data_IF_889775516349
#
_entry.id   IF_889775516349
#
_cell.length_a   1.000
_cell.length_b   1.000
_cell.length_c   1.000
_cell.angle_alpha   90.00
_cell.angle_beta   90.00
_cell.angle_gamma   90.00
#
_symmetry.space_group_name_H-M   'P 1'
#
loop_
_entity.id
_entity.type
_entity.pdbx_description
1 polymer ?
#
# COMPACT_ATOMS: atom_id res chain seq x y z
N UNK A 1 -35.93 43.99 22.95
CA UNK A 1 -34.90 43.72 22.31
C UNK A 1 -34.04 42.19 22.33
N UNK A 2 -33.90 42.11 20.99
CA UNK A 2 -33.88 40.13 20.82
C UNK A 2 -32.73 39.63 20.75
N UNK A 3 -33.22 38.45 21.74
CA UNK A 3 -32.22 37.14 20.77
C UNK A 3 -33.41 36.17 21.71
N UNK A 4 -32.93 35.94 19.72
CA UNK A 4 -34.37 34.00 20.18
C UNK A 4 -33.67 33.37 20.53
N UNK A 5 -33.77 32.16 21.39
CA UNK A 5 -33.43 31.32 21.99
C UNK A 5 -34.32 29.70 21.29
N UNK A 6 -33.65 29.55 20.10
CA UNK A 6 -34.22 28.18 19.77
C UNK A 6 -34.04 27.18 20.59
N UNK A 7 -34.53 26.79 21.11
CA UNK A 7 -34.41 25.16 21.79
C UNK A 7 -35.06 24.38 20.72
N UNK A 8 -33.95 23.22 20.11
CA UNK A 8 -34.91 22.65 19.14
C UNK A 8 -34.70 20.92 20.03
N UNK A 9 -35.07 20.82 20.84
CA UNK A 9 -35.05 19.21 20.98
C UNK A 9 -35.61 18.07 20.43
N UNK A 10 -34.86 17.76 19.41
CA UNK A 10 -34.96 15.69 19.45
C UNK A 10 -35.68 15.63 18.31
N UNK A 11 -35.26 15.09 17.19
CA UNK A 11 -35.56 14.21 16.29
C UNK A 11 -34.43 13.60 15.91
N UNK A 12 -33.70 12.59 16.41
CA UNK A 12 -32.61 11.60 16.79
C UNK A 12 -33.04 10.54 15.66
N UNK A 13 -32.95 11.09 14.16
CA UNK A 13 -32.75 10.10 13.38
C UNK A 13 -32.16 10.78 11.93
N UNK A 14 -30.97 9.99 11.93
CA UNK A 14 -29.99 10.24 11.20
C UNK A 14 -28.94 11.47 10.75
N UNK A 15 -28.05 11.50 12.11
CA UNK A 15 -26.31 11.80 11.76
C UNK A 15 -26.22 10.49 11.66
N UNK A 16 -25.75 10.32 10.06
CA UNK A 16 -24.86 9.18 9.75
C UNK A 16 -23.44 9.37 9.74
N UNK A 17 -23.25 9.00 11.53
CA UNK A 17 -21.83 9.29 11.56
C UNK A 17 -20.99 7.95 10.81
N UNK A 18 -21.14 8.12 9.24
CA UNK A 18 -19.95 7.26 8.75
C UNK A 18 -19.09 7.23 9.02
N UNK A 19 -18.63 6.22 10.03
CA UNK A 19 -17.30 5.24 10.54
C UNK A 19 -16.17 5.44 9.62
N UNK A 20 -15.45 6.22 10.43
CA UNK A 20 -14.22 6.78 9.70
C UNK A 20 -13.37 5.47 10.09
N UNK A 21 -13.58 3.92 10.00
CA UNK A 21 -12.82 2.91 10.03
C UNK A 21 -12.40 2.44 8.53
N UNK A 22 -13.28 3.15 7.40
CA UNK A 22 -12.68 3.23 6.19
C UNK A 22 -11.11 3.16 5.45
N UNK A 23 -10.70 3.79 6.34
CA UNK A 23 -9.00 3.99 5.94
C UNK A 23 -7.70 4.46 7.16
N UNK A 24 -7.97 3.79 7.38
CA UNK A 24 -6.25 3.31 8.45
C UNK A 24 -5.64 4.12 7.56
N UNK A 25 -5.28 5.59 8.45
CA UNK A 25 -4.93 6.41 8.80
C UNK A 25 -4.31 7.53 7.08
N UNK A 26 -5.20 8.02 6.46
CA UNK A 26 -4.87 8.50 5.43
C UNK A 26 -3.89 9.43 4.79
N UNK A 27 -3.18 9.82 5.76
CA UNK A 27 -2.08 10.48 6.13
C UNK A 27 -0.61 9.58 5.85
N UNK A 28 -1.09 8.60 6.11
CA UNK A 28 0.36 7.49 5.82
C UNK A 28 0.49 7.12 4.46
N UNK A 29 -0.89 6.93 3.85
CA UNK A 29 -0.58 7.33 2.09
C UNK A 29 -0.32 8.41 1.45
N UNK A 30 -0.51 9.41 1.89
CA UNK A 30 -0.21 10.39 1.58
C UNK A 30 1.64 11.23 1.92
N UNK A 31 1.98 10.72 2.76
CA UNK A 31 3.35 10.84 3.24
C UNK A 31 4.21 9.99 2.64
N UNK A 32 3.60 8.72 2.13
CA UNK A 32 4.42 7.72 1.49
C UNK A 32 4.80 8.39 -0.38
N UNK A 33 3.31 8.78 -0.71
CA UNK A 33 3.92 9.45 -2.20
C UNK A 33 4.42 10.68 -2.10
N UNK A 34 4.26 11.34 -0.89
CA UNK A 34 5.44 12.56 -1.09
C UNK A 34 6.70 11.95 -0.91
N UNK A 35 7.30 10.98 0.40
CA UNK A 35 8.19 10.70 -0.17
C UNK A 35 8.66 9.69 -1.50
N UNK A 36 7.95 9.07 -2.18
CA UNK A 36 8.27 8.05 -3.22
C UNK A 36 8.22 9.09 -4.76
N UNK A 37 7.76 10.53 -4.07
CA UNK A 37 7.61 11.70 -5.39
C UNK A 37 6.61 10.65 -6.54
N UNK A 38 5.29 10.19 -5.74
CA UNK A 38 4.04 9.69 -6.92
C UNK A 38 3.44 10.46 -7.23
N UNK A 39 3.37 10.62 -8.43
CA UNK A 39 1.97 11.79 -9.34
C UNK A 39 1.09 11.05 -9.59
N UNK A 40 1.05 9.93 -9.47
CA UNK A 40 -0.44 9.11 -9.93
C UNK A 40 -0.33 7.59 -9.15
N UNK A 41 -1.15 6.97 -8.77
CA UNK A 41 -1.82 5.91 -8.04
C UNK A 41 -3.24 5.15 -8.16
N UNK A 42 -3.04 3.94 -7.72
CA UNK A 42 -4.32 2.97 -7.92
C UNK A 42 -4.31 2.55 -6.42
N UNK A 43 -5.35 3.07 -5.86
CA UNK A 43 -5.90 2.14 -4.29
C UNK A 43 -6.55 0.78 -4.96
N UNK A 44 -6.50 -0.38 -4.28
CA UNK A 44 -7.13 -1.37 -3.88
C UNK A 44 -7.61 -1.89 -3.05
N UNK A 45 -8.58 -2.66 -3.08
CA UNK A 45 -9.41 -2.75 -1.98
C UNK A 45 -10.99 -3.82 -1.79
N UNK A 46 -11.25 -3.33 -0.59
CA UNK A 46 -12.71 -4.47 -0.78
C UNK A 46 -13.81 -3.27 -0.44
N UNK A 47 -13.72 -2.24 -1.00
CA UNK A 47 -14.58 -0.85 -1.06
C UNK A 47 -15.57 -1.09 -1.79
N UNK A 48 -17.02 -0.64 -1.05
CA UNK A 48 -18.09 -0.18 -1.84
C UNK A 48 -18.19 1.04 -3.00
N UNK A 49 -19.12 1.23 -3.85
CA UNK A 49 -18.82 2.03 -4.58
C UNK A 49 -19.25 3.61 -3.66
N UNK A 50 -19.87 3.67 -2.94
CA UNK A 50 -20.09 4.82 -2.08
C UNK A 50 -18.48 5.21 -1.29
N UNK A 51 -17.65 4.53 -1.30
CA UNK A 51 -16.20 4.46 -0.63
C UNK A 51 -15.18 4.57 -1.20
N UNK A 52 -15.52 3.75 -2.57
CA UNK A 52 -14.66 4.47 -3.45
C UNK A 52 -14.45 6.18 -3.53
N UNK A 53 -15.89 6.19 -3.95
CA UNK A 53 -15.92 8.12 -4.77
C UNK A 53 -15.04 8.57 -3.27
N UNK A 54 -15.83 8.69 -2.31
CA UNK A 54 -15.11 9.30 -1.15
C UNK A 54 -13.65 9.09 -0.65
N UNK A 55 -13.23 7.86 -0.81
CA UNK A 55 -11.97 7.65 -0.51
C UNK A 55 -11.30 8.46 -2.23
N UNK A 56 -11.44 8.50 -3.42
CA UNK A 56 -11.28 8.87 -4.35
C UNK A 56 -10.60 10.47 -4.25
N UNK A 57 -11.84 11.39 -3.59
CA UNK A 57 -12.08 12.56 -3.34
C UNK A 57 -11.00 13.17 -2.46
N UNK A 58 -10.67 12.36 -1.27
CA UNK A 58 -9.73 12.72 -0.20
C UNK A 58 -8.89 12.42 -0.83
N UNK A 59 -8.50 11.65 -1.29
CA UNK A 59 -6.79 11.82 -1.87
C UNK A 59 -6.70 12.36 -3.10
N UNK A 60 -7.48 12.76 -3.67
CA UNK A 60 -7.40 13.64 -4.71
C UNK A 60 -7.15 15.31 -4.72
N UNK A 61 -7.50 15.52 -3.17
CA UNK A 61 -6.89 16.61 -2.71
C UNK A 61 -5.54 17.46 -3.07
N UNK A 62 -4.57 17.24 -3.46
CA UNK A 62 -3.47 16.99 -3.83
C UNK A 62 -2.93 16.64 -5.25
N UNK A 63 -4.08 17.34 -6.02
CA UNK A 63 -3.37 17.24 -7.43
C UNK A 63 -2.93 16.61 -8.22
N UNK A 64 -2.99 14.90 -7.88
CA UNK A 64 -2.71 13.57 -8.01
C UNK A 64 -3.83 12.72 -8.37
N UNK A 65 -3.44 12.33 -9.88
CA UNK A 65 -4.02 11.35 -10.57
C UNK A 65 -4.01 10.12 -9.89
N UNK A 66 -5.70 9.89 -9.41
CA UNK A 66 -5.62 9.02 -8.12
C UNK A 66 -7.22 7.72 -8.92
N UNK A 67 -7.11 6.44 -8.62
CA UNK A 67 -8.35 5.34 -9.16
C UNK A 67 -8.19 4.94 -7.74
N UNK A 68 -9.27 4.58 -7.16
CA UNK A 68 -9.95 3.81 -6.28
C UNK A 68 -10.68 2.79 -6.74
N UNK A 69 -10.30 1.59 -6.12
CA UNK A 69 -10.87 0.57 -7.29
C UNK A 69 -11.24 -0.49 -5.90
N UNK A 70 -12.32 -2.02 -6.47
CA UNK A 70 -12.20 -3.42 -5.41
C UNK A 70 -10.89 -4.09 -6.27
N UNK A 71 -10.62 -4.54 -5.40
CA UNK A 71 -9.85 -5.70 -5.85
C UNK A 71 -10.35 -6.66 -7.48
N UNK A 72 -9.65 -6.59 -8.21
CA UNK A 72 -10.31 -6.73 -9.55
C UNK A 72 -9.03 -7.23 -10.20
N UNK A 73 -8.11 -8.49 -10.44
CA UNK A 73 -7.90 -8.49 -11.91
C UNK A 73 -7.50 -8.41 -13.06
N UNK A 74 -8.34 -8.40 -13.61
CA UNK A 74 -8.65 -7.89 -14.99
C UNK A 74 -8.69 -6.64 -15.42
N UNK A 75 -8.76 -5.58 -14.51
CA UNK A 75 -8.97 -4.15 -14.05
C UNK A 75 -7.60 -3.58 -13.54
N UNK A 76 -6.83 -3.97 -13.36
CA UNK A 76 -5.82 -3.56 -12.13
C UNK A 76 -4.76 -4.24 -13.41
N UNK A 77 -4.93 -5.43 -14.57
CA UNK A 77 -3.66 -5.19 -15.59
C UNK A 77 -3.91 -4.42 -16.66
N UNK A 78 -4.97 -3.46 -16.75
CA UNK A 78 -5.60 -2.58 -17.35
C UNK A 78 -4.84 -1.14 -16.88
N UNK A 79 -4.70 -0.78 -16.06
CA UNK A 79 -4.69 0.15 -14.97
C UNK A 79 -2.74 0.24 -14.36
N UNK A 80 -2.31 -0.84 -14.53
CA UNK A 80 -0.86 -1.11 -14.28
C UNK A 80 -0.13 -0.89 -15.24
N UNK A 81 -0.48 -1.34 -16.30
CA UNK A 81 0.24 -1.87 -17.55
C UNK A 81 -0.29 -0.11 -18.75
N UNK A 82 0.46 0.98 -17.84
CA UNK A 82 0.54 2.08 -18.28
C UNK A 82 2.07 2.54 -18.73
N UNK A 83 2.39 3.15 -19.82
CA UNK A 83 3.85 3.83 -20.03
C UNK A 83 4.14 4.84 -18.95
N UNK A 84 3.31 4.72 -17.51
CA UNK A 84 4.11 5.82 -16.90
C UNK A 84 4.98 5.37 -16.08
N UNK A 85 6.56 6.15 -15.85
CA UNK A 85 7.73 5.11 -15.10
C UNK A 85 7.47 5.47 -13.92
N UNK A 86 6.68 6.07 -13.01
CA UNK A 86 6.39 5.92 -11.45
C UNK A 86 5.05 5.99 -11.33
N UNK A 87 4.34 4.81 -10.96
CA UNK A 87 3.18 4.65 -10.40
C UNK A 87 2.89 3.98 -9.16
N UNK A 88 2.29 4.45 -7.71
CA UNK A 88 2.09 4.39 -6.50
C UNK A 88 0.72 2.93 -6.92
N UNK A 89 1.03 2.29 -6.14
CA UNK A 89 -0.07 1.57 -5.44
C UNK A 89 0.00 1.12 -4.31
N UNK A 90 -1.52 1.54 -3.93
CA UNK A 90 -1.97 1.12 -2.85
C UNK A 90 -3.11 -0.26 -2.25
N UNK A 91 -2.30 -0.98 -1.53
CA UNK A 91 -3.36 -2.67 -1.22
C UNK A 91 -3.85 -2.05 0.21
N UNK A 92 -4.91 -2.14 0.31
CA UNK A 92 -5.74 -3.19 1.62
C UNK A 92 -5.24 -4.65 1.49
N UNK A 93 -4.03 -4.64 2.56
CA UNK A 93 -3.84 -6.56 2.42
C UNK A 93 -4.60 -6.96 3.88
N UNK A 94 -5.89 -6.60 4.42
CA UNK A 94 -6.74 -6.99 5.11
C UNK A 94 -8.11 -7.59 4.48
N UNK A 95 -8.19 -7.52 2.94
CA UNK A 95 -8.79 -8.00 2.32
C UNK A 95 -8.75 -9.04 2.02
N UNK A 96 -9.91 -9.93 1.97
CA UNK A 96 -9.84 -11.45 1.52
C UNK A 96 -9.11 -11.91 0.31
N UNK A 97 -9.14 -11.12 -0.86
CA UNK A 97 -8.61 -11.28 -1.94
C UNK A 97 -7.57 -10.76 -2.30
N UNK A 98 -7.08 -10.37 -1.34
CA UNK A 98 -5.24 -9.22 -1.14
C UNK A 98 -4.01 -10.38 -1.80
N UNK A 99 -4.31 -11.95 -0.93
CA UNK A 99 -3.38 -12.54 -1.39
C UNK A 99 -3.41 -13.74 -2.76
N UNK A 100 -4.14 -12.95 -3.27
CA UNK A 100 -4.49 -13.95 -4.67
C UNK A 100 -4.28 -12.52 -5.61
N UNK A 101 -4.16 -11.57 -5.25
CA UNK A 101 -4.22 -10.53 -5.52
C UNK A 101 -2.60 -10.18 -6.22
N UNK A 102 -1.68 -10.54 -4.63
CA UNK A 102 -0.36 -10.42 -4.70
C UNK A 102 0.16 -11.41 -5.98
N UNK A 103 -0.23 -12.43 -5.73
CA UNK A 103 -0.03 -13.94 -6.51
C UNK A 103 -0.25 -13.25 -8.14
N UNK A 104 -1.12 -13.26 -8.53
CA UNK A 104 -1.46 -12.54 -10.18
C UNK A 104 -0.64 -11.59 -10.69
N UNK A 105 -0.50 -10.10 -9.35
CA UNK A 105 0.35 -9.16 -9.62
C UNK A 105 2.00 -9.31 -9.54
N UNK A 106 2.76 -10.71 -8.76
CA UNK A 106 3.63 -11.12 -9.12
C UNK A 106 4.09 -11.87 -10.82
N UNK A 107 2.83 -12.43 -11.45
CA UNK A 107 2.60 -13.37 -12.55
C UNK A 107 2.81 -12.23 -13.37
N UNK A 108 2.49 -11.38 -13.53
CA UNK A 108 2.35 -10.02 -14.11
C UNK A 108 3.56 -9.24 -14.43
N UNK A 109 4.13 -9.35 -13.45
CA UNK A 109 5.56 -8.56 -12.94
C UNK A 109 5.24 -7.07 -12.69
N UNK A 110 4.22 -7.15 -12.00
CA UNK A 110 4.05 -5.40 -11.62
C UNK A 110 4.95 -5.09 -10.19
N UNK A 111 5.98 -6.03 -9.49
CA UNK A 111 6.50 -5.93 -8.46
C UNK A 111 7.97 -5.65 -9.33
N UNK A 112 7.70 -4.59 -9.66
CA UNK A 112 9.32 -3.78 -10.71
C UNK A 112 9.89 -2.28 -9.96
N UNK A 113 10.60 -1.78 -10.22
CA UNK A 113 11.05 -0.54 -10.17
C UNK A 113 10.18 0.37 -10.53
N UNK A 114 9.25 0.41 -11.04
CA UNK A 114 8.01 1.71 -11.93
C UNK A 114 6.83 1.33 -11.04
N UNK A 115 6.59 0.16 -10.10
CA UNK A 115 5.62 0.11 -9.23
C UNK A 115 6.26 0.27 -7.72
N UNK A 116 5.38 1.41 -7.40
CA UNK A 116 5.93 2.00 -6.09
C UNK A 116 4.69 1.08 -4.62
N UNK A 117 4.65 0.06 -4.50
CA UNK A 117 3.41 -0.88 -3.40
C UNK A 117 3.94 -0.02 -2.04
N UNK A 118 2.70 0.01 -1.46
CA UNK A 118 2.59 -0.07 -0.02
C UNK A 118 1.32 -0.78 0.42
N UNK A 119 1.59 -1.60 1.15
CA UNK A 119 0.36 -2.63 0.95
C UNK A 119 -0.25 -2.45 2.78
N UNK A 120 -1.19 -2.26 3.11
CA UNK A 120 -1.47 -1.49 4.47
C UNK A 120 -2.26 -2.84 4.89
N UNK A 121 -2.15 -3.27 6.62
CA UNK A 121 -2.49 -4.28 7.20
C UNK A 121 -2.16 -4.06 8.77
N UNK A 122 -3.56 -4.81 9.52
CA UNK A 122 -3.27 -5.06 11.14
C UNK A 122 -3.03 -5.96 11.20
N UNK A 123 -2.71 -6.87 10.58
CA UNK A 123 -2.03 -8.47 10.68
C UNK A 123 -0.59 -8.32 10.52
N UNK A 124 -0.08 -9.19 12.17
CA UNK A 124 1.32 -9.52 12.20
C UNK A 124 1.55 -10.61 11.35
N UNK A 125 0.47 -10.93 10.81
CA UNK A 125 1.20 -12.55 9.97
C UNK A 125 1.29 -12.50 8.19
N UNK A 126 1.66 -10.91 8.20
CA UNK A 126 1.27 -10.30 6.79
C UNK A 126 2.45 -10.88 5.60
N UNK A 127 3.35 -11.80 6.81
CA UNK A 127 4.37 -12.44 5.55
C UNK A 127 3.94 -13.75 4.44
N UNK A 128 2.88 -14.67 5.60
CA UNK A 128 2.05 -15.61 4.35
C UNK A 128 1.23 -14.86 3.68
N UNK A 129 1.18 -13.97 3.16
CA UNK A 129 0.39 -13.60 2.37
C UNK A 129 1.19 -13.12 0.88
N UNK A 130 2.80 -13.33 0.91
CA UNK A 130 4.11 -13.40 -0.32
C UNK A 130 4.30 -14.85 -0.35
N UNK A 131 3.93 -15.89 0.66
CA UNK A 131 4.93 -17.07 0.44
C UNK A 131 4.41 -17.85 -1.26
N UNK A 132 3.61 -17.27 -1.94
CA UNK A 132 3.24 -17.47 -3.18
C UNK A 132 3.45 -16.51 -4.78
N UNK A 133 3.96 -15.48 -4.21
CA UNK A 133 4.03 -14.64 -4.57
C UNK A 133 5.59 -14.19 -5.44
N UNK A 134 5.51 -14.54 -6.60
CA UNK A 134 6.65 -14.37 -7.37
C UNK A 134 7.04 -12.95 -7.56
N UNK A 135 8.33 -12.71 -6.34
CA UNK A 135 9.34 -11.45 -6.12
C UNK A 135 10.77 -11.47 -6.74
N UNK A 136 11.89 -10.41 -6.84
CA UNK A 136 12.78 -10.29 -8.10
C UNK A 136 13.38 -9.23 -6.99
N UNK A 137 14.69 -8.84 -6.81
CA UNK A 137 15.29 -8.06 -6.15
C UNK A 137 15.26 -6.39 -6.37
N UNK A 138 14.50 -6.40 -6.94
CA UNK A 138 14.20 -5.22 -8.02
C UNK A 138 13.08 -4.49 -7.14
N UNK A 139 11.81 -5.41 -6.96
CA UNK A 139 10.63 -5.10 -6.55
C UNK A 139 10.78 -3.78 -5.24
N UNK A 140 9.80 -3.39 -5.64
CA UNK A 140 9.55 -1.99 -4.84
C UNK A 140 8.31 -2.14 -3.64
N UNK A 141 8.38 -3.36 -2.57
CA UNK A 141 7.05 -3.42 -1.74
C UNK A 141 7.55 -3.04 -0.47
N UNK A 142 6.44 -2.06 0.19
CA UNK A 142 6.61 -1.40 1.45
C UNK A 142 5.36 -1.93 2.33
N UNK A 143 5.51 -2.89 3.37
CA UNK A 143 3.91 -3.52 3.92
C UNK A 143 4.05 -2.04 5.38
N UNK A 144 3.04 -1.30 5.86
CA UNK A 144 2.68 -0.52 6.45
C UNK A 144 1.84 -1.31 7.49
N UNK A 145 2.42 -1.96 8.62
CA UNK A 145 1.33 -2.71 9.78
C UNK A 145 1.20 -1.61 10.85
N UNK A 146 -0.51 -1.44 11.07
CA UNK A 146 -0.81 -0.97 12.19
C UNK A 146 -0.67 -1.61 13.60
N UNK A 147 -0.23 -0.78 14.16
CA UNK A 147 -0.29 -1.58 15.85
C UNK A 147 -1.63 -1.55 16.71
N UNK A 148 -2.53 -1.98 16.89
CA UNK A 148 -4.11 -2.07 17.52
C UNK A 148 -4.30 -1.25 18.26
N UNK A 149 -3.20 -1.09 19.50
CA UNK A 149 -3.54 -0.29 20.54
C UNK A 149 -2.91 0.62 20.45
N UNK A 150 -1.89 1.38 19.84
CA UNK A 150 -1.17 2.62 20.35
C UNK A 150 -1.38 3.86 18.17
N UNK A 151 -2.39 3.03 17.20
CA UNK A 151 -2.64 3.51 16.25
C UNK A 151 -1.16 3.46 15.24
N UNK A 152 0.03 3.34 15.71
CA UNK A 152 1.36 3.52 15.43
C UNK A 152 1.39 2.53 13.93
N UNK A 153 2.48 2.60 13.24
CA UNK A 153 2.21 1.63 12.06
C UNK A 153 4.16 1.58 12.04
N UNK A 154 4.24 0.40 11.55
CA UNK A 154 5.56 0.18 11.18
C UNK A 154 5.79 0.09 9.52
N UNK A 155 6.89 0.63 8.94
CA UNK A 155 6.93 0.28 8.19
C UNK A 155 8.11 -0.89 7.43
N UNK A 156 7.50 -1.65 6.78
CA UNK A 156 8.67 -3.18 6.53
C UNK A 156 9.36 -2.90 4.92
N UNK A 157 10.56 -2.91 4.57
CA UNK A 157 10.77 -3.36 3.16
C UNK A 157 10.11 -4.83 3.21
N UNK A 158 9.63 -5.28 1.66
CA UNK A 158 9.62 -7.29 1.53
C UNK A 158 10.08 -6.87 -0.06
N UNK A 159 10.56 -8.46 -0.20
CA UNK A 159 11.62 -8.00 -1.15
C UNK A 159 11.74 -10.19 -1.24
N UNK A 160 12.20 -10.68 -2.35
CA UNK A 160 12.56 -11.86 -3.03
C UNK A 160 13.68 -11.65 -3.76
N UNK A 161 14.86 -11.97 -3.62
CA UNK A 161 16.23 -11.54 -4.42
C UNK A 161 15.59 -12.35 -6.09
N UNK A 162 15.21 -13.30 -6.03
CA UNK A 162 15.23 -14.34 -6.92
C UNK A 162 13.93 -15.16 -6.64
N UNK A 163 12.94 -15.27 -6.30
CA UNK A 163 11.80 -16.27 -6.09
C UNK A 163 12.10 -17.23 -6.97
N UNK A 164 12.06 -17.06 -7.61
CA UNK A 164 12.02 -18.28 -9.36
C UNK A 164 13.29 -19.09 -9.25
N UNK A 165 14.28 -18.98 -8.93
CA UNK A 165 15.57 -19.59 -8.71
C UNK A 165 15.98 -19.80 -6.98
N UNK A 166 15.19 -20.32 -6.37
CA UNK A 166 15.94 -20.70 -5.14
C UNK A 166 15.67 -19.34 -4.09
N UNK A 167 15.74 -18.45 -4.22
CA UNK A 167 15.91 -17.03 -3.34
C UNK A 167 14.63 -16.69 -2.25
N UNK A 168 15.25 -16.90 -1.46
CA UNK A 168 14.19 -16.38 0.01
C UNK A 168 13.36 -15.25 0.05
N UNK A 169 12.30 -15.27 0.83
CA UNK A 169 11.45 -14.23 0.70
C UNK A 169 11.88 -13.29 2.05
N UNK A 170 12.27 -12.11 2.01
CA UNK A 170 12.78 -11.21 3.09
C UNK A 170 12.18 -10.12 3.44
N UNK A 171 12.31 -9.76 4.74
CA UNK A 171 11.66 -8.11 4.98
C UNK A 171 13.03 -7.80 5.95
N UNK A 172 12.70 -6.35 5.89
CA UNK A 172 13.40 -5.46 6.91
C UNK A 172 12.59 -4.63 7.51
N UNK A 173 12.88 -3.76 9.01
CA UNK A 173 11.87 -2.88 9.06
C UNK A 173 12.91 -1.36 8.47
N UNK A 174 12.03 -0.78 7.92
CA UNK A 174 12.65 0.25 7.21
C UNK A 174 12.28 1.63 8.19
N UNK A 175 11.22 1.72 9.02
CA UNK A 175 10.89 2.94 9.88
C UNK A 175 9.53 2.89 10.33
N UNK A 176 8.82 3.71 10.79
CA UNK A 176 7.61 4.37 10.85
C UNK A 176 6.47 5.31 11.11
N UNK A 177 5.54 5.24 10.67
CA UNK A 177 4.72 6.38 11.05
C UNK A 177 3.49 6.37 12.43
N UNK A 178 3.43 7.71 12.84
CA UNK A 178 2.42 8.11 13.66
C UNK A 178 2.67 9.34 13.77
N UNK A 179 0.63 10.10 14.29
CA UNK A 179 0.31 11.36 14.29
C UNK A 179 1.21 12.17 14.94
N UNK A 180 1.93 12.13 15.44
CA UNK A 180 2.86 13.12 16.33
C UNK A 180 4.34 13.01 15.68
N UNK A 181 4.55 12.04 14.83
CA UNK A 181 5.70 12.36 14.72
C UNK A 181 6.10 12.24 13.26
N UNK A 182 4.97 11.73 12.48
CA UNK A 182 4.83 12.06 11.11
C UNK A 182 5.23 10.55 10.21
N UNK A 183 5.94 10.55 9.00
CA UNK A 183 6.71 9.46 8.30
C UNK A 183 7.76 9.66 8.42
N UNK A 184 8.50 8.45 9.36
CA UNK A 184 10.02 8.40 9.25
C UNK A 184 10.05 7.23 8.51
N UNK A 185 11.22 6.95 7.55
CA UNK A 185 11.59 5.96 7.06
C UNK A 185 13.26 6.08 6.71
N UNK A 186 13.96 5.54 7.59
CA UNK A 186 15.52 6.01 7.31
C UNK A 186 15.97 5.02 6.22
N UNK A 187 16.45 5.87 4.85
CA UNK A 187 16.68 5.20 3.67
C UNK A 187 17.77 6.21 3.44
N UNK A 188 19.36 5.97 4.15
CA UNK A 188 20.25 6.53 3.47
C UNK A 188 21.05 5.76 2.82
N UNK A 189 20.78 4.45 1.99
CA UNK A 189 21.65 3.83 1.34
C UNK A 189 20.51 3.51 -0.03
N UNK A 190 21.20 3.35 -1.34
CA UNK A 190 20.22 2.33 -2.06
C UNK A 190 19.70 1.22 -1.82
N UNK A 191 18.52 0.64 -1.74
CA UNK A 191 17.83 -1.22 -1.76
C UNK A 191 18.50 -1.85 -2.11
N UNK A 192 19.49 -1.95 -2.93
CA UNK A 192 20.40 -2.78 -3.67
C UNK A 192 21.06 -3.24 -2.62
N UNK A 193 21.87 -2.46 -1.79
CA UNK A 193 22.96 -2.42 -0.70
C UNK A 193 22.54 -3.28 0.33
N UNK A 194 21.72 -3.08 0.92
CA UNK A 194 20.81 -3.82 2.31
C UNK A 194 20.21 -5.49 1.23
N UNK A 195 20.20 -5.54 0.07
CA UNK A 195 19.65 -6.53 -0.28
C UNK A 195 20.53 -7.30 -1.80
N UNK A 196 22.08 -7.08 -1.04
CA UNK A 196 22.81 -7.72 -1.74
C UNK A 196 22.93 -9.05 -1.60
N UNK A 197 22.84 -9.67 -0.40
CA UNK A 197 23.26 -11.49 0.12
C UNK A 197 22.20 -11.98 -0.62
N UNK A 198 22.70 -12.84 -1.74
CA UNK A 198 22.05 -13.49 -2.49
C UNK A 198 21.97 -15.14 -2.89
N UNK A 199 22.68 -15.60 -1.09
CA UNK A 199 22.65 -16.75 -1.03
C UNK A 199 21.52 -17.83 -1.03
N UNK A 200 21.74 -18.89 -2.08
CA UNK A 200 20.33 -20.02 -2.39
C UNK A 200 20.48 -19.70 -3.53
N UNK A 201 20.36 -18.49 -4.04
CA UNK A 201 20.23 -18.61 -5.83
C UNK A 201 21.15 -18.98 -7.21
N UNK A 202 20.44 -19.80 -7.66
CA UNK A 202 20.76 -20.10 -8.89
C UNK A 202 20.85 -19.31 -9.66
N UNK A 203 22.29 -19.24 -10.78
CA UNK A 203 21.95 -18.12 -11.87
C UNK A 203 22.60 -19.03 -12.95
N UNK A 204 22.16 -18.92 -14.18
CA UNK A 204 22.52 -19.62 -15.35
C UNK A 204 23.16 -18.06 -16.08
N UNK A 205 24.91 -18.73 -16.25
CA UNK A 205 25.72 -18.12 -17.04
C UNK A 205 25.54 -18.54 -18.49
N UNK A 206 26.02 -17.82 -19.57
CA UNK A 206 26.50 -18.16 -20.49
C UNK A 206 27.52 -17.43 -21.04
N UNK A 207 28.91 -18.04 -20.57
CA UNK A 207 29.78 -16.98 -21.12
C UNK A 207 29.81 -16.98 -22.95
N UNK A 208 29.72 -15.65 -22.76
CA UNK A 208 29.75 -15.50 -24.92
C UNK A 208 31.71 -15.36 -24.85
#
# INVERSE_FOLDING_TARGET
>A
MNAISFIFVISLKHIVVFQADCLQDFHIIQNYFNEKSIKSASVFGCFGKTEQIVLAKMLMLQTRSISVLSINGQKAHKILNNNHHHIGVILDGDCPQSSNFLILCGQLKFFDVKHHWLITTTSLNFMKKFENVVLNIDADIQVAVQNSTTLSWTIVDIYNPASKHGGALNYTKLGFYNRKQGYIVRNNEAKYWSRKNMTGITFKSMIV
#
